data_IF_655977254314
#
_entry.id   IF_655977254314
#
_cell.length_a   1.000
_cell.length_b   1.000
_cell.length_c   1.000
_cell.angle_alpha   90.00
_cell.angle_beta   90.00
_cell.angle_gamma   90.00
#
_symmetry.space_group_name_H-M   'P 1'
#
loop_
_entity.id
_entity.type
_entity.pdbx_description
1 polymer ?
#
# COMPACT_ATOMS: atom_id res chain seq x y z
N UNK A 1 9.80 -33.29 27.38
CA UNK A 1 10.49 -32.54 26.04
C UNK A 1 9.32 -31.31 26.25
N UNK A 2 10.41 -29.79 26.44
CA UNK A 2 9.25 -28.79 26.35
C UNK A 2 8.89 -28.27 24.63
N UNK A 3 7.68 -28.52 25.15
CA UNK A 3 6.59 -27.99 23.72
C UNK A 3 7.53 -26.87 22.83
N UNK A 4 8.21 -26.92 21.73
CA UNK A 4 8.99 -25.55 21.01
C UNK A 4 7.46 -24.82 20.68
N UNK A 5 6.59 -24.34 21.05
CA UNK A 5 5.48 -23.31 21.09
C UNK A 5 5.97 -21.92 20.79
N UNK A 6 5.68 -21.36 19.77
CA UNK A 6 5.72 -19.92 18.86
C UNK A 6 4.82 -19.26 20.40
N UNK A 7 5.07 -18.16 20.41
CA UNK A 7 4.62 -17.17 21.33
C UNK A 7 3.16 -16.63 20.35
N UNK A 8 2.29 -16.53 20.53
CA UNK A 8 0.55 -15.78 19.91
C UNK A 8 1.69 -14.33 19.53
N UNK A 9 2.77 -13.58 19.71
CA UNK A 9 3.35 -12.44 19.33
C UNK A 9 4.30 -12.97 18.24
N UNK A 10 5.06 -13.79 18.53
CA UNK A 10 6.12 -14.26 17.19
C UNK A 10 5.13 -14.99 15.64
N UNK A 11 4.24 -15.67 16.33
CA UNK A 11 3.14 -16.25 15.05
C UNK A 11 2.73 -14.95 14.45
N UNK A 12 2.04 -14.37 15.01
CA UNK A 12 1.23 -12.88 14.42
C UNK A 12 3.21 -12.22 13.88
N UNK A 13 3.59 -11.91 14.35
CA UNK A 13 5.06 -11.78 13.74
C UNK A 13 5.55 -12.43 12.30
N UNK A 14 5.73 -13.36 12.59
CA UNK A 14 5.93 -14.23 11.37
C UNK A 14 4.77 -14.20 10.28
N UNK A 15 3.32 -14.28 10.86
CA UNK A 15 2.60 -13.61 9.90
C UNK A 15 2.72 -12.70 8.86
N UNK A 16 2.71 -11.18 9.80
CA UNK A 16 3.06 -10.26 8.91
C UNK A 16 4.16 -10.44 8.14
N UNK A 17 5.62 -11.21 8.42
CA UNK A 17 6.92 -10.60 7.48
C UNK A 17 6.20 -12.11 6.57
N UNK A 18 5.63 -13.00 6.57
CA UNK A 18 5.08 -13.70 5.12
C UNK A 18 4.18 -13.07 4.61
N UNK A 19 3.37 -12.26 4.59
CA UNK A 19 2.37 -11.84 3.89
C UNK A 19 2.95 -10.59 3.22
N UNK A 20 3.78 -9.95 3.65
CA UNK A 20 4.91 -9.18 3.37
C UNK A 20 5.46 -9.57 2.27
N UNK A 21 6.40 -10.89 2.25
CA UNK A 21 7.02 -11.49 1.57
C UNK A 21 6.47 -11.77 0.08
N UNK A 22 4.91 -12.04 0.42
CA UNK A 22 3.85 -12.63 -1.00
C UNK A 22 3.82 -11.66 -1.53
N UNK A 23 3.39 -10.90 -0.76
CA UNK A 23 2.98 -9.21 -1.46
C UNK A 23 4.02 -8.44 -2.28
N UNK A 24 5.35 -8.80 -1.73
CA UNK A 24 6.21 -8.30 -2.65
C UNK A 24 6.43 -9.09 -4.37
N UNK A 25 6.52 -10.37 -3.57
CA UNK A 25 6.48 -11.08 -5.36
C UNK A 25 4.95 -10.73 -6.23
N UNK A 26 4.44 -10.53 -5.91
CA UNK A 26 2.67 -9.79 -6.51
C UNK A 26 2.96 -9.06 -7.01
N UNK A 27 3.80 -7.69 -6.30
CA UNK A 27 4.10 -6.28 -6.69
C UNK A 27 4.95 -6.09 -7.70
N UNK A 28 5.96 -7.23 -7.77
CA UNK A 28 7.09 -7.20 -8.91
C UNK A 28 6.13 -7.69 -10.50
N UNK A 29 5.60 -9.32 -9.96
CA UNK A 29 4.89 -9.30 -11.40
C UNK A 29 3.64 -8.71 -11.88
N UNK A 30 3.05 -7.96 -11.08
CA UNK A 30 2.32 -6.96 -11.52
C UNK A 30 2.67 -5.80 -12.37
N UNK A 31 4.06 -5.55 -11.88
CA UNK A 31 4.77 -4.34 -12.58
C UNK A 31 4.99 -4.51 -13.91
N UNK A 32 5.67 -6.41 -13.97
CA UNK A 32 6.53 -6.18 -15.26
C UNK A 32 5.58 -7.26 -16.32
N UNK A 33 3.84 -8.07 -15.97
CA UNK A 33 3.42 -8.46 -16.78
C UNK A 33 2.48 -7.44 -17.70
N UNK A 34 2.58 -7.99 -19.05
CA UNK A 34 1.91 -7.40 -19.83
C UNK A 34 0.44 -7.98 -19.98
N UNK A 35 0.10 -9.20 -19.45
CA UNK A 35 -1.54 -10.05 -19.51
C UNK A 35 -2.41 -9.05 -18.47
N UNK A 36 -3.06 -8.60 -19.00
CA UNK A 36 -4.32 -7.82 -18.16
C UNK A 36 -5.37 -8.41 -17.23
N UNK A 37 -5.53 -9.94 -17.80
CA UNK A 37 -6.55 -10.52 -17.00
C UNK A 37 -5.46 -11.04 -15.78
N UNK A 38 -3.81 -11.53 -15.84
CA UNK A 38 -3.09 -11.82 -15.00
C UNK A 38 -3.03 -10.57 -13.62
N UNK A 39 -2.89 -9.22 -14.60
CA UNK A 39 -2.64 -8.29 -14.06
C UNK A 39 -3.71 -8.08 -12.75
N UNK A 40 -5.04 -8.21 -13.14
CA UNK A 40 -6.29 -7.94 -12.51
C UNK A 40 -6.16 -8.51 -11.13
N UNK A 41 -6.20 -10.02 -11.73
CA UNK A 41 -6.15 -11.03 -10.95
C UNK A 41 -5.13 -11.02 -9.51
N UNK A 42 -3.93 -10.73 -10.20
CA UNK A 42 -2.81 -10.61 -9.07
C UNK A 42 -3.10 -9.04 -8.40
N UNK A 43 -3.56 -8.33 -8.74
CA UNK A 43 -3.77 -7.08 -7.89
C UNK A 43 -5.03 -7.36 -6.74
N UNK A 44 -6.17 -8.02 -7.42
CA UNK A 44 -6.76 -8.56 -6.34
C UNK A 44 -6.70 -9.52 -5.38
N UNK A 45 -5.70 -10.00 -5.56
CA UNK A 45 -4.82 -10.94 -4.15
C UNK A 45 -4.07 -9.64 -3.88
N UNK A 46 -3.36 -9.30 -4.53
CA UNK A 46 -2.63 -8.34 -3.78
C UNK A 46 -3.65 -7.38 -2.48
N UNK A 47 -4.41 -6.76 -2.68
CA UNK A 47 -5.12 -6.15 -1.85
C UNK A 47 -5.84 -7.10 -1.05
N UNK A 48 -5.82 -8.75 -0.66
CA UNK A 48 -6.33 -9.20 -0.06
C UNK A 48 -4.91 -9.55 0.80
N UNK A 49 -3.55 -10.04 0.48
CA UNK A 49 -2.66 -9.89 1.29
C UNK A 49 -2.92 -8.67 2.23
N UNK A 50 -2.12 -7.64 1.60
CA UNK A 50 -2.51 -5.84 2.16
C UNK A 50 -3.77 -5.90 3.49
N UNK A 51 -4.47 -6.56 2.78
CA UNK A 51 -5.63 -6.16 4.01
C UNK A 51 -5.35 -7.36 5.67
N UNK A 52 -4.39 -8.71 5.42
CA UNK A 52 -4.32 -9.69 5.94
C UNK A 52 -3.27 -9.04 6.98
N UNK A 53 -2.23 -8.31 6.39
CA UNK A 53 -1.36 -7.74 7.03
C UNK A 53 -1.17 -6.55 8.02
N UNK A 54 -2.00 -5.45 7.25
CA UNK A 54 -2.80 -4.86 8.74
C UNK A 54 -3.74 -5.43 9.47
N UNK A 55 -4.86 -6.62 9.17
CA UNK A 55 -5.42 -7.02 10.19
C UNK A 55 -4.50 -7.49 11.37
N UNK A 56 -3.79 -8.73 11.22
CA UNK A 56 -2.56 -8.88 11.92
C UNK A 56 -1.64 -7.73 12.66
N UNK A 57 -1.36 -6.59 11.82
CA UNK A 57 -0.66 -5.34 13.12
C UNK A 57 -1.15 -4.86 13.55
N UNK A 58 -2.97 -4.46 13.33
CA UNK A 58 -3.41 -4.08 14.26
C UNK A 58 -4.13 -4.46 15.42
N UNK A 59 -4.12 -5.94 15.35
CA UNK A 59 -3.81 -7.24 16.65
C UNK A 59 -2.50 -6.94 17.41
N UNK A 60 -1.43 -6.68 16.91
CA UNK A 60 -0.10 -6.65 17.23
C UNK A 60 -0.22 -5.06 18.26
N UNK A 61 -0.58 -4.24 17.50
CA UNK A 61 -0.83 -2.79 17.74
C UNK A 61 -1.61 -2.39 18.91
N UNK A 62 -2.79 -3.11 19.30
CA UNK A 62 -3.45 -3.13 20.39
C UNK A 62 -3.15 -3.92 21.57
N UNK A 63 -2.42 -4.77 21.14
CA UNK A 63 -1.25 -5.57 22.13
C UNK A 63 0.01 -4.80 22.60
N UNK A 64 0.14 -3.82 22.62
CA UNK A 64 1.47 -3.38 22.65
C UNK A 64 2.58 -3.98 21.69
N UNK A 65 2.54 -5.23 21.47
CA UNK A 65 3.25 -5.77 20.64
C UNK A 65 4.10 -5.33 19.30
N UNK A 66 3.87 -4.36 19.09
CA UNK A 66 3.92 -4.07 17.42
C UNK A 66 4.53 -2.35 17.95
N UNK A 67 6.24 -1.57 18.01
CA UNK A 67 5.72 -0.56 18.34
C UNK A 67 5.82 0.67 16.60
N UNK A 68 4.79 1.20 16.69
CA UNK A 68 4.70 2.19 15.62
C UNK A 68 5.44 3.17 15.83
N UNK A 69 6.74 3.32 15.52
CA UNK A 69 7.06 4.57 15.61
C UNK A 69 6.24 5.34 14.91
N UNK A 70 5.99 6.87 15.83
CA UNK A 70 4.89 7.66 15.52
C UNK A 70 5.05 8.47 13.53
N UNK A 71 5.04 7.48 12.42
CA UNK A 71 4.46 7.81 11.53
C UNK A 71 3.38 8.61 11.43
N UNK A 72 2.98 9.24 12.46
CA UNK A 72 2.07 10.20 12.42
C UNK A 72 3.02 11.11 10.86
N UNK A 73 2.07 11.00 9.70
CA UNK A 73 2.33 12.01 9.02
C UNK A 73 1.85 13.20 9.37
N UNK A 74 3.10 14.43 9.79
CA UNK A 74 2.90 15.43 10.02
C UNK A 74 1.97 16.49 9.60
N UNK A 75 0.70 16.87 10.10
CA UNK A 75 0.08 17.94 9.55
C UNK A 75 0.23 18.47 8.04
N UNK A 76 1.91 19.46 8.47
CA UNK A 76 2.73 19.23 7.37
C UNK A 76 2.64 18.40 5.98
N UNK A 77 3.28 17.09 6.34
CA UNK A 77 3.24 16.03 5.18
C UNK A 77 1.66 15.80 4.57
N UNK A 78 0.89 16.34 5.03
CA UNK A 78 -0.86 15.98 4.50
C UNK A 78 -0.42 16.99 3.78
N UNK A 79 -0.60 18.20 4.13
CA UNK A 79 -0.41 19.45 3.18
C UNK A 79 0.15 19.66 2.38
N UNK A 80 1.44 18.76 2.46
CA UNK A 80 2.65 18.76 1.32
C UNK A 80 1.90 17.84 0.03
N UNK A 81 1.37 16.97 0.72
CA UNK A 81 0.78 15.75 -0.04
C UNK A 81 -0.48 16.46 -1.05
N UNK A 82 -1.15 17.06 -0.36
CA UNK A 82 -2.42 17.77 -0.82
C UNK A 82 -2.59 18.60 -1.69
N UNK A 83 -1.49 19.70 -1.17
CA UNK A 83 -0.95 20.47 -2.50
C UNK A 83 0.47 19.77 -3.42
N UNK A 84 0.83 18.81 -3.59
CA UNK A 84 1.37 18.30 -4.52
C UNK A 84 -0.04 17.90 -5.57
N UNK A 85 -0.60 17.45 -4.88
CA UNK A 85 -2.03 16.07 -6.09
C UNK A 85 -2.31 17.76 -6.80
N UNK A 86 -3.05 18.60 -5.60
CA UNK A 86 -3.58 19.53 -6.26
C UNK A 86 -3.01 20.56 -7.26
N UNK A 87 -1.63 20.62 -7.31
CA UNK A 87 -0.78 21.65 -8.21
C UNK A 87 -0.63 20.56 -9.76
N UNK A 88 -0.59 18.81 -9.66
CA UNK A 88 -0.14 18.25 -10.39
C UNK A 88 -2.21 18.45 -11.09
N UNK A 89 -3.19 18.24 -10.60
CA UNK A 89 -4.10 17.91 -11.32
C UNK A 89 -4.61 19.43 -11.94
N UNK A 90 -3.77 20.71 -11.29
CA UNK A 90 -4.36 21.95 -12.00
C UNK A 90 -3.32 22.15 -13.15
N UNK A 91 -2.17 21.85 -13.65
CA UNK A 91 -1.51 21.01 -14.81
C UNK A 91 -2.15 20.94 -15.80
N UNK A 92 -2.51 19.34 -15.22
CA UNK A 92 -3.57 18.60 -15.92
C UNK A 92 -4.56 19.69 -17.25
N UNK A 93 -5.41 19.93 -15.71
CA UNK A 93 -6.34 20.68 -16.32
C UNK A 93 -6.02 22.27 -17.20
N UNK A 94 -4.83 22.84 -17.51
CA UNK A 94 -4.90 24.15 -18.19
C UNK A 94 -4.27 23.17 -19.30
N UNK A 95 -3.57 21.87 -19.46
CA UNK A 95 -3.03 21.73 -20.63
C UNK A 95 -4.35 20.72 -21.27
N UNK A 96 -5.26 20.46 -20.79
CA UNK A 96 -6.58 20.28 -21.26
C UNK A 96 -7.53 21.56 -21.92
N UNK A 97 -7.50 22.44 -21.34
CA UNK A 97 -8.08 24.03 -21.87
C UNK A 97 -6.90 24.25 -22.99
N UNK A 98 -5.75 24.26 -22.71
CA UNK A 98 -5.04 24.63 -23.86
C UNK A 98 -5.34 23.72 -25.19
N UNK A 99 -5.23 22.17 -24.72
CA UNK A 99 -5.29 21.28 -26.11
C UNK A 99 -6.77 21.37 -26.74
N UNK A 100 -7.68 21.85 -26.09
CA UNK A 100 -9.40 22.19 -26.45
C UNK A 100 -9.12 23.43 -27.08
N UNK A 101 -8.37 24.32 -26.88
CA UNK A 101 -8.38 25.24 -27.34
C UNK A 101 -7.99 25.43 -29.13
N UNK A 102 -7.01 24.63 -28.86
CA UNK A 102 -5.59 24.46 -30.09
C UNK A 102 -6.57 23.45 -31.12
N UNK A 103 -7.79 23.09 -30.49
CA UNK A 103 -8.17 22.17 -31.57
C UNK A 103 -9.85 22.77 -32.27
N UNK A 104 -9.70 24.16 -32.02
CA UNK A 104 -11.23 24.89 -32.40
C UNK A 104 -10.80 25.75 -33.70
N UNK A 105 -10.02 25.66 -34.53
CA UNK A 105 -9.94 26.21 -35.31
C UNK A 105 -10.13 24.99 -36.78
#
# INVERSE_FOLDING_TARGET
>A
MPQNQLSEKEMLHDSIMTEKYVAEAYNNTITECVNQNIVQALQHIQQEEQNHAKLFFEAMHQRGWYNVEASHPSQAAKQMVDQQISGQITSRLEDLERNVRKQGY
#
